data_IF_233675630462
#
_entry.id   IF_233675630462
#
_cell.length_a   1.000
_cell.length_b   1.000
_cell.length_c   1.000
_cell.angle_alpha   90.00
_cell.angle_beta   90.00
_cell.angle_gamma   90.00
#
_symmetry.space_group_name_H-M   'P 1'
#
loop_
_entity.id
_entity.type
_entity.pdbx_description
1 polymer ?
#
# COMPACT_ATOMS: atom_id res chain seq x y z
N UNK A 1 -7.99 35.49 -18.59
CA UNK A 1 -8.20 36.08 -20.14
C UNK A 1 -8.54 35.00 -20.96
N UNK A 2 -9.22 35.50 -21.56
CA UNK A 2 -10.59 35.54 -22.66
C UNK A 2 -10.42 33.68 -23.35
N UNK A 3 -11.26 32.70 -22.97
CA UNK A 3 -11.32 31.55 -23.43
C UNK A 3 -12.12 31.94 -25.38
N UNK A 4 -11.19 31.63 -26.05
CA UNK A 4 -11.76 31.64 -27.66
C UNK A 4 -12.52 30.32 -27.30
N UNK A 5 -14.37 30.45 -27.39
CA UNK A 5 -15.33 29.32 -27.88
C UNK A 5 -14.71 29.63 -28.98
N UNK A 6 -14.49 28.46 -29.79
CA UNK A 6 -14.92 27.79 -31.27
C UNK A 6 -16.45 27.79 -31.36
N UNK A 7 -17.00 28.94 -32.25
CA UNK A 7 -18.37 28.27 -32.60
C UNK A 7 -18.72 27.28 -34.05
N UNK A 8 -18.64 26.10 -33.44
CA UNK A 8 -18.61 25.12 -34.06
C UNK A 8 -19.21 23.74 -33.59
N UNK A 9 -19.76 23.29 -32.62
CA UNK A 9 -20.19 22.53 -32.27
C UNK A 9 -21.83 22.17 -31.57
N UNK A 10 -22.73 22.65 -32.49
CA UNK A 10 -23.85 22.45 -31.62
C UNK A 10 -24.75 21.66 -30.39
N UNK A 11 -24.93 21.97 -29.63
CA UNK A 11 -25.03 20.59 -28.52
C UNK A 11 -26.24 19.88 -29.40
N UNK A 12 -26.76 19.89 -30.14
CA UNK A 12 -27.87 19.22 -30.51
C UNK A 12 -27.08 18.10 -31.73
N UNK A 13 -26.29 18.43 -31.95
CA UNK A 13 -25.14 17.10 -33.13
C UNK A 13 -24.38 15.77 -31.82
N UNK A 14 -24.65 16.20 -31.06
CA UNK A 14 -23.98 15.01 -29.80
C UNK A 14 -24.93 14.91 -29.03
N UNK A 15 -25.92 14.88 -29.48
CA UNK A 15 -27.51 13.97 -28.29
C UNK A 15 -27.88 12.80 -29.61
N UNK A 16 -27.88 13.54 -30.72
CA UNK A 16 -28.34 12.58 -31.89
C UNK A 16 -27.51 11.50 -31.89
N UNK A 17 -26.00 11.50 -31.87
CA UNK A 17 -25.34 10.08 -31.80
C UNK A 17 -25.36 9.18 -30.58
N UNK A 18 -26.20 9.60 -29.39
CA UNK A 18 -26.27 8.72 -28.45
C UNK A 18 -25.08 8.82 -27.53
N UNK A 19 -23.92 9.74 -27.64
CA UNK A 19 -22.75 9.72 -26.50
C UNK A 19 -23.09 10.35 -25.36
N UNK A 20 -23.38 9.70 -24.44
CA UNK A 20 -23.24 10.15 -23.03
C UNK A 20 -22.43 11.55 -22.83
N UNK A 21 -23.06 12.92 -22.45
CA UNK A 21 -22.18 13.72 -21.91
C UNK A 21 -21.20 13.51 -20.02
N UNK A 22 -19.78 13.45 -20.59
CA UNK A 22 -18.70 12.75 -19.46
C UNK A 22 -19.19 13.47 -18.39
N UNK A 23 -19.97 13.10 -17.16
CA UNK A 23 -20.47 13.77 -16.20
C UNK A 23 -18.71 14.59 -15.45
N UNK A 24 -18.98 15.79 -15.66
CA UNK A 24 -17.81 16.34 -14.66
C UNK A 24 -17.85 15.89 -13.52
N UNK A 25 -17.24 14.65 -13.07
CA UNK A 25 -16.83 14.58 -11.87
C UNK A 25 -16.55 15.65 -10.82
N UNK A 26 -16.89 16.11 -9.99
CA UNK A 26 -16.30 16.92 -9.04
C UNK A 26 -14.98 16.53 -8.64
N UNK A 27 -13.67 17.07 -8.74
CA UNK A 27 -12.49 16.37 -8.09
C UNK A 27 -12.83 15.97 -7.05
N UNK A 28 -12.77 14.85 -5.82
CA UNK A 28 -12.98 14.83 -4.36
C UNK A 28 -11.62 15.40 -3.58
N UNK A 29 -11.35 16.18 -2.52
CA UNK A 29 -10.38 16.18 -1.84
C UNK A 29 -9.80 15.47 -1.39
N UNK A 30 -8.65 14.81 -1.35
CA UNK A 30 -7.71 13.68 -1.02
C UNK A 30 -7.21 14.06 0.55
N UNK A 31 -7.63 13.29 1.41
CA UNK A 31 -7.26 13.80 2.45
C UNK A 31 -5.32 13.55 2.19
N UNK A 32 -4.64 13.87 3.29
CA UNK A 32 -2.93 13.88 3.33
C UNK A 32 -2.83 13.02 4.29
N UNK A 33 -1.87 12.14 4.14
CA UNK A 33 -1.33 11.50 5.52
C UNK A 33 -0.39 11.93 6.07
N UNK A 34 -0.35 13.09 5.60
CA UNK A 34 0.63 14.44 6.83
C UNK A 34 -0.67 14.89 8.01
N UNK A 35 -1.80 15.00 7.25
CA UNK A 35 -2.83 15.66 8.15
C UNK A 35 -3.48 15.25 9.77
N UNK A 36 -2.70 13.61 9.94
CA UNK A 36 -2.77 13.44 11.46
C UNK A 36 -1.53 14.23 12.00
N UNK A 37 -0.61 15.38 11.78
CA UNK A 37 0.21 15.75 12.41
C UNK A 37 -0.21 17.27 13.04
N UNK A 38 -0.49 17.60 14.15
CA UNK A 38 -0.98 18.38 14.94
C UNK A 38 0.30 19.85 14.10
N UNK A 39 -1.00 20.80 13.83
CA UNK A 39 -0.45 21.86 13.28
C UNK A 39 0.98 22.79 14.20
N UNK A 40 0.65 22.82 15.35
CA UNK A 40 1.55 23.41 16.40
C UNK A 40 2.48 22.92 16.79
N UNK A 41 2.77 21.62 16.11
CA UNK A 41 3.98 20.60 16.20
C UNK A 41 5.34 21.65 15.99
N UNK A 42 6.44 21.87 16.24
CA UNK A 42 7.54 22.20 16.22
C UNK A 42 8.75 21.73 14.76
N UNK A 43 9.04 22.32 13.83
CA UNK A 43 9.66 21.34 12.66
C UNK A 43 10.65 21.07 13.82
N UNK A 44 10.95 20.22 13.15
CA UNK A 44 12.37 18.65 13.37
C UNK A 44 13.65 19.10 14.43
N UNK A 45 14.05 20.46 13.13
CA UNK A 45 15.53 20.75 13.58
C UNK A 45 15.50 22.24 14.78
N UNK A 46 14.37 22.35 15.19
CA UNK A 46 14.30 23.11 16.08
C UNK A 46 13.93 22.23 17.90
N UNK A 47 12.84 21.45 17.64
CA UNK A 47 12.14 20.91 18.55
C UNK A 47 13.07 20.45 19.78
N UNK A 48 14.46 20.30 19.19
CA UNK A 48 15.57 19.79 20.24
C UNK A 48 16.11 20.75 21.24
N UNK A 49 15.87 22.03 20.84
CA UNK A 49 16.61 23.36 21.63
C UNK A 49 16.11 23.70 22.86
N UNK A 50 16.72 23.74 23.93
CA UNK A 50 16.25 24.07 24.94
C UNK A 50 15.65 25.85 25.19
N UNK A 51 16.05 26.66 24.65
CA UNK A 51 15.58 28.10 24.01
C UNK A 51 13.93 27.95 23.58
N UNK A 52 13.69 26.81 22.99
CA UNK A 52 12.47 27.22 22.68
C UNK A 52 11.11 27.52 23.45
N UNK A 53 11.34 27.22 24.97
CA UNK A 53 10.24 27.34 26.08
C UNK A 53 10.24 28.28 26.19
N UNK A 54 11.54 29.78 26.26
CA UNK A 54 11.06 30.82 26.39
C UNK A 54 10.67 31.88 25.22
N UNK A 55 10.66 31.31 24.06
CA UNK A 55 10.57 32.19 23.21
C UNK A 55 9.09 32.63 23.01
N UNK A 56 8.71 33.64 22.40
CA UNK A 56 7.40 34.24 22.02
C UNK A 56 6.62 33.67 21.51
N UNK A 57 4.96 33.56 21.49
CA UNK A 57 4.03 32.96 21.02
C UNK A 57 4.50 33.08 19.29
N UNK A 58 3.87 34.07 18.43
CA UNK A 58 4.91 34.36 17.16
C UNK A 58 5.81 33.81 16.83
N UNK A 59 6.72 33.51 17.43
CA UNK A 59 8.13 33.03 16.49
C UNK A 59 7.62 31.00 16.84
N UNK A 60 7.30 30.87 17.77
CA UNK A 60 6.71 29.58 17.88
C UNK A 60 5.37 29.11 16.98
N UNK A 61 5.06 30.11 16.51
CA UNK A 61 3.60 30.04 15.45
C UNK A 61 4.70 29.98 14.07
N UNK A 62 5.44 30.59 13.98
CA UNK A 62 6.23 30.66 12.28
C UNK A 62 7.28 29.12 12.34
N UNK A 63 7.98 28.72 13.70
CA UNK A 63 8.42 27.37 13.81
C UNK A 63 7.92 26.14 13.60
N UNK A 64 6.22 26.01 13.63
CA UNK A 64 5.56 25.02 14.02
C UNK A 64 5.40 24.66 12.15
N UNK A 65 4.62 23.48 12.57
CA UNK A 65 4.31 22.74 11.41
C UNK A 65 2.89 23.50 10.55
N UNK A 66 1.98 24.30 10.88
CA UNK A 66 1.14 25.31 10.34
C UNK A 66 2.09 25.78 9.17
N UNK A 67 2.87 26.28 9.56
CA UNK A 67 3.42 27.71 8.53
C UNK A 67 4.80 26.40 7.64
N UNK A 68 4.84 25.52 7.98
CA UNK A 68 6.25 24.30 7.09
C UNK A 68 5.80 23.69 5.88
N UNK A 69 6.56 23.79 5.46
CA UNK A 69 6.79 23.24 3.72
C UNK A 69 6.76 21.37 3.60
N UNK A 70 5.71 20.96 2.91
CA UNK A 70 5.86 19.64 2.98
C UNK A 70 6.66 18.70 3.20
N UNK A 71 7.69 19.41 2.67
CA UNK A 71 8.80 18.56 2.91
C UNK A 71 9.48 18.47 4.29
N UNK A 72 9.01 19.54 5.24
CA UNK A 72 9.46 19.07 6.99
C UNK A 72 8.37 18.75 7.32
N UNK A 73 6.83 18.78 7.39
CA UNK A 73 5.97 17.87 7.73
C UNK A 73 6.62 16.07 7.23
N UNK A 74 7.16 16.12 6.10
CA UNK A 74 7.59 14.31 5.71
C UNK A 74 8.97 14.40 7.00
N UNK A 75 10.06 15.35 7.03
CA UNK A 75 10.97 15.15 8.00
C UNK A 75 10.60 14.72 9.36
N UNK A 76 9.56 15.34 9.72
CA UNK A 76 8.68 14.84 11.27
C UNK A 76 8.14 13.49 10.90
N UNK A 77 7.48 13.12 9.94
CA UNK A 77 6.55 12.04 10.02
C UNK A 77 7.59 10.72 10.04
N UNK A 78 8.88 10.99 9.33
CA UNK A 78 9.54 9.89 9.11
C UNK A 78 10.51 9.81 10.25
N UNK A 79 10.62 10.69 11.20
CA UNK A 79 11.26 10.94 12.76
C UNK A 79 9.86 10.05 13.82
N UNK A 80 9.30 10.39 13.56
CA UNK A 80 7.78 9.61 14.59
C UNK A 80 8.05 7.96 13.83
N UNK A 81 8.02 7.65 12.48
CA UNK A 81 8.35 6.44 12.11
C UNK A 81 9.81 5.63 12.90
N UNK A 82 10.84 6.31 12.88
CA UNK A 82 11.95 5.86 13.00
C UNK A 82 12.11 5.49 14.95
N UNK A 83 11.47 6.52 15.47
CA UNK A 83 11.22 6.58 16.54
C UNK A 83 10.31 5.11 17.12
N UNK A 84 9.42 4.56 16.66
CA UNK A 84 8.47 3.19 16.12
C UNK A 84 9.45 2.09 16.65
N UNK A 85 10.28 2.42 15.82
CA UNK A 85 11.03 0.92 14.74
C UNK A 85 12.44 0.89 15.42
N UNK A 86 12.83 2.05 15.74
CA UNK A 86 14.19 1.85 16.34
C UNK A 86 14.71 0.87 17.46
N UNK A 87 15.75 0.35 17.56
CA UNK A 87 15.96 -0.70 18.82
C UNK A 87 16.53 0.17 20.10
N UNK A 88 17.66 1.27 19.56
CA UNK A 88 18.10 2.14 20.59
C UNK A 88 18.03 3.38 20.14
N UNK A 89 17.98 4.70 21.13
CA UNK A 89 17.65 5.48 20.66
C UNK A 89 18.56 6.29 19.58
N UNK A 90 20.22 6.17 19.42
CA UNK A 90 20.74 6.74 18.50
C UNK A 90 21.13 5.62 17.58
N UNK A 91 20.48 4.44 17.44
CA UNK A 91 20.34 3.77 16.07
C UNK A 91 19.86 4.44 14.80
N UNK A 92 20.60 4.61 13.47
CA UNK A 92 20.52 4.86 12.37
C UNK A 92 20.50 3.97 11.40
N UNK A 93 21.63 3.30 11.79
CA UNK A 93 22.15 2.61 10.78
C UNK A 93 21.59 0.82 10.17
N UNK A 94 21.04 0.18 11.43
CA UNK A 94 19.76 -0.75 11.39
C UNK A 94 19.18 -0.67 9.85
N UNK A 95 19.25 -2.17 9.36
CA UNK A 95 18.33 -2.30 8.53
C UNK A 95 16.74 -1.94 8.29
N UNK A 96 16.36 -1.82 9.51
CA UNK A 96 14.46 -1.84 9.87
C UNK A 96 15.02 0.03 10.35
N UNK A 97 15.84 0.65 10.26
CA UNK A 97 15.73 2.07 10.44
C UNK A 97 15.90 2.75 9.33
N UNK A 98 17.16 1.50 8.57
CA UNK A 98 17.56 2.47 7.46
C UNK A 98 16.81 3.31 6.64
N UNK A 99 17.45 4.12 5.76
CA UNK A 99 16.33 5.16 5.45
C UNK A 99 15.75 4.97 4.26
N UNK A 100 15.87 4.06 3.66
CA UNK A 100 15.08 3.51 2.60
C UNK A 100 13.84 2.76 2.87
N UNK A 101 13.67 2.04 3.92
CA UNK A 101 12.55 2.16 4.53
C UNK A 101 11.44 2.79 5.30
N UNK A 102 12.11 3.83 5.94
CA UNK A 102 10.97 4.62 6.61
C UNK A 102 10.46 6.13 5.36
N UNK A 103 11.86 6.05 5.11
CA UNK A 103 11.68 6.84 3.80
C UNK A 103 10.89 7.21 2.64
N UNK A 104 10.94 5.71 2.07
CA UNK A 104 10.03 4.97 1.00
C UNK A 104 8.60 4.97 1.72
N UNK A 105 8.88 4.59 2.90
CA UNK A 105 7.26 4.56 3.04
C UNK A 105 6.10 5.79 3.60
N UNK A 106 6.98 7.01 3.16
CA UNK A 106 6.44 8.38 3.34
C UNK A 106 6.70 8.87 2.16
N UNK A 107 7.33 8.66 1.35
CA UNK A 107 7.15 9.30 -0.56
C UNK A 107 6.53 8.17 -0.47
N UNK A 108 6.30 6.99 -0.60
CA UNK A 108 5.62 6.74 -1.38
C UNK A 108 3.67 6.95 -1.24
N UNK A 109 3.81 7.30 0.08
CA UNK A 109 2.52 7.90 0.23
C UNK A 109 2.27 9.28 -0.47
N UNK A 110 2.93 9.92 -0.17
CA UNK A 110 3.11 11.50 -1.00
C UNK A 110 3.09 11.60 -2.17
N UNK A 111 3.85 10.86 -2.61
CA UNK A 111 4.04 10.42 -4.55
C UNK A 111 2.56 9.24 -4.85
N UNK A 112 2.26 8.42 -3.79
CA UNK A 112 -0.06 8.51 -4.28
C UNK A 112 -0.32 9.52 -3.92
N UNK A 113 -0.69 10.28 -3.08
CA UNK A 113 -1.52 11.85 -2.87
C UNK A 113 -0.93 12.51 -4.28
N UNK A 114 0.30 12.61 -4.85
CA UNK A 114 0.71 13.25 -6.01
C UNK A 114 -0.23 13.14 -6.98
N UNK A 115 0.04 11.82 -7.51
CA UNK A 115 -0.20 11.56 -8.82
C UNK A 115 -1.96 10.72 -8.81
N UNK A 116 -2.47 10.63 -7.59
CA UNK A 116 -4.08 11.00 -7.76
C UNK A 116 -4.24 12.94 -7.94
N UNK A 117 -3.53 13.49 -7.65
CA UNK A 117 -4.50 14.83 -8.30
C UNK A 117 -3.34 15.12 -9.66
N UNK A 118 -2.14 14.45 -10.30
CA UNK A 118 -1.98 14.28 -11.55
C UNK A 118 -1.09 13.09 -12.35
N UNK A 119 -2.45 12.75 -12.56
CA UNK A 119 -2.51 11.19 -12.98
C UNK A 119 -1.48 11.46 -14.47
N UNK A 120 -1.14 12.52 -14.61
CA UNK A 120 -0.25 12.22 -16.46
C UNK A 120 0.34 12.16 -15.97
N UNK A 121 1.65 12.58 -14.96
CA UNK A 121 2.72 12.61 -14.36
C UNK A 121 3.84 11.15 -14.56
N UNK A 122 4.30 11.05 -15.59
CA UNK A 122 4.73 9.59 -15.93
C UNK A 122 6.30 9.39 -14.90
N UNK A 123 6.66 10.83 -14.99
CA UNK A 123 8.10 10.33 -13.85
C UNK A 123 8.25 10.26 -12.33
N UNK A 124 7.20 11.01 -11.95
CA UNK A 124 6.52 10.43 -10.29
C UNK A 124 6.40 9.30 -10.09
N UNK A 125 5.19 8.64 -11.46
CA UNK A 125 4.76 7.39 -11.43
C UNK A 125 5.95 6.24 -11.62
N UNK A 126 6.98 6.30 -12.12
CA UNK A 126 7.86 5.61 -12.26
C UNK A 126 9.12 5.96 -10.94
N UNK A 127 9.29 6.78 -10.44
CA UNK A 127 9.98 6.82 -8.69
C UNK A 127 9.09 6.55 -7.77
N UNK A 128 7.50 6.28 -7.94
CA UNK A 128 7.02 5.59 -6.84
C UNK A 128 7.23 3.95 -7.32
N UNK A 129 7.18 3.42 -7.90
CA UNK A 129 7.46 1.95 -8.15
C UNK A 129 8.61 1.35 -8.01
N UNK A 130 10.27 2.55 -8.16
CA UNK A 130 11.09 1.90 -7.55
C UNK A 130 11.52 1.86 -6.50
N UNK A 131 11.01 2.95 -5.80
CA UNK A 131 10.63 2.89 -3.85
C UNK A 131 9.99 1.70 -3.83
N UNK A 132 8.60 1.25 -4.22
CA UNK A 132 8.34 0.19 -3.94
C UNK A 132 8.82 -0.64 -4.02
N UNK A 133 10.03 -1.15 -5.22
CA UNK A 133 10.62 -2.46 -5.41
C UNK A 133 12.09 -2.38 -4.40
N UNK A 134 12.97 -1.23 -4.05
CA UNK A 134 13.74 -1.33 -3.25
C UNK A 134 13.24 -1.31 -1.67
N UNK A 135 12.05 -0.99 -1.45
CA UNK A 135 10.91 -1.36 0.04
C UNK A 135 11.06 -3.34 -0.42
N UNK A 136 11.00 -3.77 -1.26
CA UNK A 136 10.08 -5.01 -1.32
C UNK A 136 11.65 -5.39 -1.11
N UNK A 137 13.05 -4.81 -1.98
CA UNK A 137 13.75 -5.71 -1.75
C UNK A 137 14.11 -5.72 0.01
N UNK A 138 14.38 -4.95 0.35
CA UNK A 138 14.56 -4.51 1.89
C UNK A 138 14.27 -5.37 3.19
N UNK A 139 12.65 -5.33 2.73
CA UNK A 139 11.79 -6.34 3.42
C UNK A 139 12.45 -7.94 3.30
N UNK A 140 12.27 -7.98 1.76
CA UNK A 140 12.90 -9.31 1.41
C UNK A 140 14.49 -10.30 2.13
N UNK A 141 15.63 -8.93 1.93
CA UNK A 141 16.71 -9.11 2.97
C UNK A 141 16.52 -9.44 5.16
N UNK A 142 15.46 -8.46 5.17
CA UNK A 142 15.35 -8.73 6.76
C UNK A 142 14.84 -10.21 7.00
N UNK A 143 13.68 -10.69 6.30
CA UNK A 143 13.03 -11.97 6.53
C UNK A 143 14.36 -12.57 6.17
N UNK A 144 15.34 -12.69 5.49
CA UNK A 144 16.37 -13.97 5.63
C UNK A 144 17.35 -13.79 6.50
N UNK A 145 17.12 -12.33 7.06
CA UNK A 145 18.27 -12.43 8.25
C UNK A 145 18.01 -12.61 9.77
N UNK A 146 16.89 -11.72 10.10
CA UNK A 146 16.06 -11.94 10.93
C UNK A 146 14.81 -11.68 10.78
N UNK A 147 14.13 -12.90 11.04
CA UNK A 147 12.82 -12.76 10.96
C UNK A 147 11.81 -12.29 11.69
N UNK A 148 12.06 -12.34 13.24
CA UNK A 148 11.84 -11.65 14.50
C UNK A 148 11.18 -10.48 14.24
N UNK A 149 12.24 -9.78 13.63
CA UNK A 149 12.30 -8.10 13.37
C UNK A 149 11.57 -8.14 12.32
N UNK A 150 11.76 -9.03 11.53
CA UNK A 150 10.64 -8.46 9.99
C UNK A 150 9.65 -8.52 10.40
N UNK A 151 8.90 -9.49 11.22
CA UNK A 151 7.80 -9.12 11.66
C UNK A 151 7.08 -8.57 12.61
N UNK A 152 8.09 -7.74 13.59
CA UNK A 152 7.77 -6.53 14.38
C UNK A 152 7.77 -5.03 13.29
N UNK A 153 8.41 -4.60 12.44
CA UNK A 153 8.74 -4.08 11.52
C UNK A 153 7.48 -3.70 10.65
N UNK A 154 6.78 -5.34 10.25
CA UNK A 154 5.55 -5.23 9.42
C UNK A 154 4.29 -4.83 10.31
N UNK A 155 4.25 -5.23 11.68
CA UNK A 155 3.55 -4.54 12.47
C UNK A 155 3.21 -3.58 12.64
N UNK A 156 4.12 -3.07 12.86
CA UNK A 156 4.46 -1.41 13.35
C UNK A 156 4.25 -0.68 11.69
N UNK A 157 4.04 -0.83 10.86
CA UNK A 157 4.34 0.06 9.58
C UNK A 157 3.53 -0.75 9.01
N UNK A 158 2.17 -1.20 9.40
CA UNK A 158 1.02 -1.94 8.73
C UNK A 158 1.47 -2.27 7.59
N UNK A 159 2.56 -3.23 6.98
CA UNK A 159 3.17 -3.11 5.45
C UNK A 159 2.62 -4.43 5.40
N UNK A 160 1.71 -5.15 4.63
CA UNK A 160 1.86 -6.72 4.31
C UNK A 160 2.68 -7.36 3.07
N UNK A 161 3.17 -8.17 3.60
CA UNK A 161 4.75 -8.53 2.37
C UNK A 161 3.92 -9.87 1.80
N UNK A 162 3.85 -9.57 0.49
CA UNK A 162 3.51 -10.72 -0.43
C UNK A 162 4.68 -11.42 -1.09
N UNK A 163 5.08 -11.99 -1.22
CA UNK A 163 6.36 -12.88 -1.72
C UNK A 163 6.07 -13.11 -3.41
N UNK A 164 7.37 -12.55 -4.16
CA UNK A 164 7.74 -12.15 -5.24
C UNK A 164 6.72 -13.72 -6.42
N UNK A 165 5.95 -13.47 -7.33
CA UNK A 165 5.41 -15.14 -7.77
C UNK A 165 6.61 -15.23 -8.59
N UNK A 166 6.66 -16.98 -8.94
CA UNK A 166 8.09 -17.42 -9.40
C UNK A 166 8.65 -17.15 -10.99
N UNK A 167 7.15 -17.08 -11.61
CA UNK A 167 7.09 -16.34 -13.00
C UNK A 167 6.77 -15.26 -13.74
N UNK A 168 6.91 -14.37 -14.34
CA UNK A 168 6.31 -12.97 -14.48
C UNK A 168 5.92 -13.39 -15.85
N UNK A 169 4.61 -14.19 -16.07
CA UNK A 169 4.00 -14.37 -17.43
C UNK A 169 2.80 -13.56 -17.77
N UNK A 170 2.79 -13.23 -19.28
CA UNK A 170 1.98 -12.09 -19.69
C UNK A 170 0.45 -12.93 -19.56
N UNK A 171 -0.77 -12.70 -19.07
CA UNK A 171 -1.87 -13.41 -19.42
C UNK A 171 -2.96 -13.08 -21.31
N UNK A 172 -2.91 -13.84 -21.75
CA UNK A 172 -3.68 -13.12 -22.44
C UNK A 172 -5.06 -14.11 -22.46
N UNK A 173 -6.08 -13.49 -23.42
CA UNK A 173 -7.37 -13.45 -22.98
C UNK A 173 -7.97 -15.32 -23.67
N UNK A 174 -6.80 -15.59 -24.01
CA UNK A 174 -7.34 -16.77 -24.75
C UNK A 174 -6.63 -17.86 -23.22
N UNK A 175 -5.22 -17.57 -22.85
CA UNK A 175 -4.72 -18.15 -21.49
C UNK A 175 -6.03 -18.23 -20.45
N UNK A 176 -6.63 -16.49 -20.33
CA UNK A 176 -7.65 -16.89 -19.12
C UNK A 176 -9.04 -17.51 -19.65
N UNK A 177 -9.23 -17.60 -20.55
CA UNK A 177 -10.61 -18.39 -20.73
C UNK A 177 -10.33 -19.69 -20.37
N UNK A 178 -9.11 -20.38 -21.16
CA UNK A 178 -8.74 -21.79 -21.11
C UNK A 178 -8.53 -22.31 -19.89
N UNK A 179 -7.85 -21.28 -18.72
CA UNK A 179 -7.21 -21.46 -17.49
C UNK A 179 -9.07 -21.95 -16.72
N UNK A 180 -9.75 -20.78 -16.23
CA UNK A 180 -11.33 -20.60 -16.52
C UNK A 180 -11.98 -21.97 -16.66
N UNK A 181 -12.32 -22.33 -18.01
CA UNK A 181 -12.76 -23.70 -18.20
C UNK A 181 -12.24 -24.79 -17.60
N UNK A 182 -10.84 -24.89 -17.65
CA UNK A 182 -10.25 -26.07 -16.77
C UNK A 182 -10.80 -25.88 -14.93
N UNK A 183 -10.19 -24.70 -14.81
CA UNK A 183 -10.84 -24.93 -13.27
C UNK A 183 -12.21 -25.36 -12.80
N UNK A 184 -13.69 -25.06 -13.92
CA UNK A 184 -14.44 -25.60 -13.98
C UNK A 184 -14.52 -26.98 -14.16
N UNK A 185 -14.39 -27.70 -14.82
CA UNK A 185 -14.06 -28.75 -15.39
C UNK A 185 -13.51 -29.40 -14.05
N UNK A 186 -11.89 -29.10 -13.54
CA UNK A 186 -11.84 -29.70 -12.61
C UNK A 186 -12.22 -29.74 -10.82
N UNK A 187 -12.91 -28.78 -10.61
CA UNK A 187 -14.38 -28.53 -10.04
C UNK A 187 -15.67 -29.59 -10.24
N UNK A 188 -16.25 -29.74 -11.57
CA UNK A 188 -17.19 -30.46 -11.26
C UNK A 188 -16.63 -32.20 -11.72
N UNK A 189 -15.35 -32.37 -12.01
CA UNK A 189 -14.83 -33.53 -12.10
C UNK A 189 -14.91 -33.94 -10.39
N UNK A 190 -14.22 -33.09 -9.58
CA UNK A 190 -14.17 -33.78 -7.87
C UNK A 190 -15.56 -33.58 -7.55
N UNK A 191 -16.59 -33.07 -7.98
CA UNK A 191 -18.19 -33.13 -7.30
C UNK A 191 -18.83 -34.65 -7.84
N UNK A 192 -18.68 -34.98 -9.29
CA UNK A 192 -18.64 -36.37 -9.48
C UNK A 192 -17.93 -37.65 -8.59
N UNK A 193 -16.54 -37.39 -8.32
CA UNK A 193 -16.22 -38.06 -7.32
C UNK A 193 -16.03 -38.12 -6.24
N UNK A 194 -16.64 -36.85 -5.29
CA UNK A 194 -16.75 -37.01 -3.70
C UNK A 194 -18.00 -37.85 -3.48
N UNK A 195 -19.20 -38.49 -3.70
CA UNK A 195 -20.14 -39.50 -3.08
C UNK A 195 -19.09 -40.92 -3.48
N UNK A 196 -18.38 -41.02 -4.23
CA UNK A 196 -17.23 -42.44 -4.05
C UNK A 196 -16.17 -42.41 -2.77
N UNK A 197 -15.91 -40.96 -3.02
CA UNK A 197 -14.86 -40.67 -1.83
C UNK A 197 -15.51 -40.97 -0.25
N UNK A 198 -16.77 -40.44 -0.62
CA UNK A 198 -17.64 -40.49 0.97
C UNK A 198 -17.66 -42.10 1.60
N UNK A 199 -17.99 -42.76 0.13
CA UNK A 199 -18.69 -44.00 0.91
C UNK A 199 -16.93 -45.08 0.89
N UNK A 200 -16.23 -45.11 0.39
CA UNK A 200 -14.91 -45.41 0.81
C UNK A 200 -14.59 -44.92 2.17
N UNK A 201 -14.87 -43.65 2.30
CA UNK A 201 -14.54 -43.29 3.68
C UNK A 201 -15.47 -43.61 4.96
N UNK A 202 -16.68 -44.31 4.48
CA UNK A 202 -17.67 -44.32 5.38
C UNK A 202 -17.35 -45.83 5.81
N UNK A 203 -16.86 -46.77 4.73
CA UNK A 203 -15.92 -48.15 4.74
C UNK A 203 -15.19 -48.14 5.60
N UNK A 204 -13.94 -47.50 5.38
CA UNK A 204 -12.58 -47.30 6.52
C UNK A 204 -12.93 -47.04 7.79
N UNK A 205 -14.29 -45.91 8.03
CA UNK A 205 -14.32 -45.76 9.51
C UNK A 205 -14.60 -47.17 9.90
N UNK A 206 -15.86 -47.73 9.38
CA UNK A 206 -16.77 -48.85 9.70
C UNK A 206 -15.88 -50.04 10.20
N UNK A 207 -14.81 -50.22 9.48
CA UNK A 207 -13.54 -50.98 9.21
C UNK A 207 -12.47 -50.72 10.74
N UNK A 208 -12.27 -49.51 11.02
CA UNK A 208 -11.52 -49.23 12.16
C UNK A 208 -12.42 -49.33 13.29
N UNK A 209 -13.50 -49.07 13.25
CA UNK A 209 -14.32 -49.34 14.21
C UNK A 209 -14.28 -50.83 14.87
N UNK A 210 -14.85 -51.73 13.98
CA UNK A 210 -14.56 -53.24 13.92
C UNK A 210 -13.16 -53.70 14.60
N UNK A 211 -12.50 -52.84 13.99
CA UNK A 211 -11.22 -52.94 14.36
C UNK A 211 -10.55 -52.93 16.29
N UNK A 212 -11.34 -52.21 16.36
CA UNK A 212 -11.53 -51.13 18.23
C UNK A 212 -11.77 -52.26 18.83
N UNK A 213 -13.00 -52.70 18.00
CA UNK A 213 -14.37 -53.23 18.95
C UNK A 213 -13.22 -55.01 19.35
N UNK A 214 -12.83 -55.44 18.43
CA UNK A 214 -11.98 -56.69 18.36
C UNK A 214 -11.12 -56.14 19.38
N UNK A 215 -10.67 -55.60 19.45
CA UNK A 215 -9.27 -55.29 20.61
C UNK A 215 -9.33 -55.26 22.15
N UNK A 216 -10.63 -54.19 22.52
CA UNK A 216 -11.32 -54.39 23.36
C UNK A 216 -11.88 -55.93 24.10
#
# INVERSE_FOLDING_TARGET
SLCFSHPGCSPVLQAARGYARPAAKKKKDIPSHLDDLPPTLLKKDYANLPIMSSVDDVVKRVLSLEMASQKEKMKVKIQQLVEKVRRSPKDNGSFEVQGKLKKGRVLIRTLEEHLQRHPKDKRNRRFLLMDLDRRRKMLGYLRRVNYSTFEKTCKQLHIQYSPPQPYARRLTKRWLAKKAFCIKVFQEKQKLKAPVRLKQRRERQARARAAREQQE
#
